data_IF_675611720986
#
_entry.id   IF_675611720986
#
_cell.length_a   1.000
_cell.length_b   1.000
_cell.length_c   1.000
_cell.angle_alpha   90.00
_cell.angle_beta   90.00
_cell.angle_gamma   90.00
#
_symmetry.space_group_name_H-M   'P 1'
#
loop_
_entity.id
_entity.type
_entity.pdbx_description
1 polymer ?
#
# COMPACT_ATOMS: atom_id res chain seq x y z
N UNK A 1 -48.42 61.34 -7.33
CA UNK A 1 -48.16 59.86 -8.08
C UNK A 1 -46.46 59.35 -8.06
N UNK A 2 -46.43 58.75 -7.66
CA UNK A 2 -44.61 58.42 -6.70
C UNK A 2 -43.81 57.55 -7.38
N UNK A 3 -42.77 58.14 -7.76
CA UNK A 3 -41.61 56.97 -8.62
C UNK A 3 -41.23 55.94 -7.81
N UNK A 4 -41.20 54.92 -8.72
CA UNK A 4 -40.77 53.72 -8.36
C UNK A 4 -39.36 53.88 -8.24
N UNK A 5 -39.34 53.46 -7.35
CA UNK A 5 -37.39 53.38 -6.80
C UNK A 5 -37.07 51.62 -7.29
N UNK A 6 -35.99 51.76 -8.07
CA UNK A 6 -35.51 50.64 -8.31
C UNK A 6 -34.50 49.91 -7.31
N UNK A 7 -35.16 48.80 -6.50
CA UNK A 7 -33.85 48.11 -5.68
C UNK A 7 -32.89 47.33 -6.22
N UNK A 8 -31.81 47.40 -5.90
CA UNK A 8 -30.84 45.96 -6.82
C UNK A 8 -31.04 45.06 -5.76
N UNK A 9 -31.45 43.84 -6.37
CA UNK A 9 -30.47 42.38 -5.72
C UNK A 9 -29.08 42.53 -5.17
N UNK A 10 -29.14 42.52 -3.74
CA UNK A 10 -27.91 42.13 -3.43
C UNK A 10 -27.75 39.95 -3.92
N UNK A 11 -26.26 39.99 -4.96
CA UNK A 11 -26.27 38.33 -5.56
C UNK A 11 -25.01 38.18 -4.31
N UNK A 12 -25.86 37.54 -3.11
CA UNK A 12 -24.89 36.90 -2.36
C UNK A 12 -23.91 36.28 -3.05
N UNK A 13 -22.86 36.41 -3.00
CA UNK A 13 -21.71 35.63 -3.67
C UNK A 13 -20.89 34.77 -2.31
N UNK A 14 -21.89 33.63 -1.85
CA UNK A 14 -21.09 33.19 -0.34
C UNK A 14 -21.64 31.47 -0.07
N UNK A 15 -20.69 30.62 -1.68
CA UNK A 15 -20.96 29.21 -1.17
C UNK A 15 -19.79 28.99 -1.72
N UNK A 16 -18.34 29.27 -1.12
CA UNK A 16 -17.56 28.95 -0.55
C UNK A 16 -18.07 27.95 0.69
N UNK A 17 -18.15 27.02 0.78
CA UNK A 17 -18.66 26.06 1.90
C UNK A 17 -17.15 25.95 2.79
N UNK A 18 -17.73 26.66 3.56
CA UNK A 18 -16.49 26.56 5.03
C UNK A 18 -16.72 24.88 5.25
N UNK A 19 -15.47 24.21 4.64
CA UNK A 19 -14.65 22.99 5.34
C UNK A 19 -14.56 22.93 6.85
N UNK A 20 -16.07 22.36 7.24
CA UNK A 20 -15.86 22.64 8.42
C UNK A 20 -14.30 21.97 9.54
N UNK A 21 -13.87 23.17 9.78
CA UNK A 21 -11.85 22.67 10.32
C UNK A 21 -11.97 22.09 11.35
N UNK A 22 -13.27 21.51 11.97
CA UNK A 22 -12.77 20.94 13.45
C UNK A 22 -13.10 19.39 13.82
N UNK A 23 -13.26 18.68 12.51
CA UNK A 23 -14.03 17.47 12.92
C UNK A 23 -12.49 16.76 11.99
N UNK A 24 -11.88 15.67 12.14
CA UNK A 24 -11.10 15.08 11.93
C UNK A 24 -11.81 13.99 11.04
N UNK A 25 -11.18 14.02 9.78
CA UNK A 25 -11.10 13.15 8.36
C UNK A 25 -11.43 11.71 9.11
N UNK A 26 -12.25 11.12 8.64
CA UNK A 26 -12.49 9.49 9.37
C UNK A 26 -12.24 8.96 8.08
N UNK A 27 -11.70 7.63 7.65
CA UNK A 27 -11.42 6.70 6.61
C UNK A 27 -11.74 5.70 6.97
N UNK A 28 -13.01 4.90 7.01
CA UNK A 28 -12.95 3.47 6.70
C UNK A 28 -12.36 2.73 5.64
N UNK A 29 -11.71 1.81 5.62
CA UNK A 29 -10.92 1.00 4.56
C UNK A 29 -12.00 0.18 3.65
N UNK A 30 -12.39 0.04 2.69
CA UNK A 30 -13.43 -0.51 1.98
C UNK A 30 -12.79 -2.11 1.77
N UNK A 31 -13.75 -3.04 2.49
CA UNK A 31 -13.20 -4.29 2.17
C UNK A 31 -13.10 -4.58 1.03
N UNK A 32 -12.78 -5.96 0.38
CA UNK A 32 -12.57 -6.86 -0.77
C UNK A 32 -14.06 -7.21 -1.24
N UNK A 33 -14.67 -7.97 -0.26
CA UNK A 33 -16.07 -8.16 -0.42
C UNK A 33 -17.25 -7.11 -0.27
N UNK A 34 -18.11 -6.57 -1.38
CA UNK A 34 -19.09 -5.86 -0.87
C UNK A 34 -20.11 -5.72 0.02
N UNK A 35 -20.67 -5.37 0.57
CA UNK A 35 -21.67 -5.45 1.81
C UNK A 35 -23.56 -6.00 1.37
N UNK A 36 -23.25 -6.61 -0.26
CA UNK A 36 -24.48 -6.86 -1.18
C UNK A 36 -24.33 -8.26 -1.49
N UNK A 37 -22.85 -8.92 -1.30
CA UNK A 37 -21.93 -9.75 -1.77
C UNK A 37 -22.61 -11.26 -1.77
N UNK A 38 -22.81 -11.82 -2.62
CA UNK A 38 -23.30 -13.27 -2.68
C UNK A 38 -22.45 -14.38 -2.01
N UNK A 39 -21.60 -14.39 -2.11
CA UNK A 39 -20.54 -15.30 -1.49
C UNK A 39 -20.61 -15.41 -0.16
N UNK A 40 -20.57 -17.07 0.41
CA UNK A 40 -20.70 -17.21 1.51
C UNK A 40 -19.80 -16.64 2.60
N UNK A 41 -20.46 -16.31 3.61
CA UNK A 41 -19.39 -15.75 4.80
C UNK A 41 -18.43 -16.65 5.19
N UNK A 42 -18.45 -17.87 5.62
CA UNK A 42 -17.78 -18.86 5.92
C UNK A 42 -16.47 -18.59 4.27
N UNK A 43 -16.23 -18.80 3.03
CA UNK A 43 -15.90 -18.33 2.77
C UNK A 43 -14.94 -17.29 1.79
N UNK A 44 -15.52 -15.83 2.36
CA UNK A 44 -15.00 -14.71 2.97
C UNK A 44 -13.99 -14.84 3.41
N UNK A 45 -14.52 -15.22 5.25
CA UNK A 45 -13.36 -15.53 6.20
C UNK A 45 -12.16 -16.52 5.91
N UNK A 46 -12.61 -17.51 5.15
CA UNK A 46 -11.47 -18.34 4.68
C UNK A 46 -10.12 -17.93 3.37
N UNK A 47 -10.69 -17.17 2.51
CA UNK A 47 -10.09 -15.87 1.33
C UNK A 47 -9.58 -15.19 2.42
N UNK A 48 -10.04 -14.48 3.26
CA UNK A 48 -9.45 -13.34 4.23
C UNK A 48 -8.31 -13.69 4.57
N UNK A 49 -8.39 -15.25 5.49
CA UNK A 49 -7.44 -15.77 6.48
C UNK A 49 -6.19 -16.11 5.77
N UNK A 50 -6.26 -16.91 4.18
CA UNK A 50 -5.40 -17.29 3.71
C UNK A 50 -4.88 -16.47 2.95
N UNK A 51 -5.48 -15.16 2.41
CA UNK A 51 -4.32 -14.14 1.80
C UNK A 51 -3.78 -13.39 2.96
N UNK A 52 -4.57 -13.25 4.36
CA UNK A 52 -3.00 -12.41 5.08
C UNK A 52 -2.72 -13.44 5.62
N UNK A 53 -2.77 -14.63 6.07
CA UNK A 53 -1.20 -15.55 6.28
C UNK A 53 -0.82 -15.87 5.32
N UNK A 54 -0.88 -16.25 4.10
CA UNK A 54 0.34 -15.59 2.81
C UNK A 54 1.03 -14.63 2.86
N UNK A 55 0.21 -13.14 2.82
CA UNK A 55 0.94 -12.47 3.18
C UNK A 55 2.00 -11.84 4.15
N UNK A 56 1.44 -12.21 5.24
CA UNK A 56 2.29 -11.77 6.42
C UNK A 56 3.37 -13.20 6.53
N UNK A 57 3.13 -14.47 5.84
CA UNK A 57 4.44 -15.19 6.03
C UNK A 57 5.27 -15.02 4.94
N UNK A 58 5.89 -13.90 4.62
CA UNK A 58 6.64 -13.69 3.44
C UNK A 58 7.77 -14.43 3.61
N UNK A 59 8.46 -14.34 4.57
CA UNK A 59 9.87 -15.16 5.40
C UNK A 59 9.72 -16.61 5.04
N UNK A 60 8.43 -17.29 5.11
CA UNK A 60 8.62 -18.74 4.69
C UNK A 60 8.25 -19.29 3.03
N UNK A 61 7.56 -17.83 2.42
CA UNK A 61 7.66 -18.07 1.01
C UNK A 61 8.66 -19.04 -0.08
N UNK A 62 9.79 -19.09 0.45
CA UNK A 62 11.18 -19.82 -0.33
C UNK A 62 10.64 -21.25 -0.23
N UNK A 63 9.97 -21.84 0.78
CA UNK A 63 10.11 -23.11 1.85
C UNK A 63 8.98 -24.25 0.24
N UNK A 64 7.74 -23.61 -0.50
CA UNK A 64 7.09 -24.17 -1.47
C UNK A 64 7.85 -24.23 -2.58
N UNK A 65 8.65 -23.05 -2.94
CA UNK A 65 9.38 -23.29 -3.96
C UNK A 65 10.60 -24.28 -3.69
N UNK A 66 11.26 -24.24 -3.04
CA UNK A 66 12.30 -25.53 -2.71
C UNK A 66 12.15 -26.49 -2.28
N UNK A 67 10.72 -26.86 -1.86
CA UNK A 67 9.95 -28.06 -2.51
C UNK A 67 9.94 -28.54 -3.77
N UNK A 68 9.23 -27.44 -4.41
CA UNK A 68 9.13 -27.17 -6.21
C UNK A 68 10.42 -27.75 -7.04
N UNK A 69 11.12 -27.14 -6.41
CA UNK A 69 12.45 -27.47 -7.35
C UNK A 69 13.25 -28.56 -7.15
N UNK A 70 13.01 -28.82 -5.76
CA UNK A 70 13.35 -30.33 -5.28
C UNK A 70 13.00 -31.66 -6.58
N UNK A 71 11.70 -31.90 -5.85
CA UNK A 71 10.58 -32.85 -7.25
C UNK A 71 10.75 -32.28 -8.75
N UNK A 72 10.77 -31.27 -8.97
CA UNK A 72 11.20 -31.05 -10.52
C UNK A 72 12.76 -31.41 -11.26
N UNK A 73 13.72 -31.76 -9.74
CA UNK A 73 14.90 -31.69 -10.31
C UNK A 73 14.53 -33.84 -10.38
N UNK A 74 14.22 -34.07 -9.22
CA UNK A 74 13.77 -35.74 -8.82
C UNK A 74 12.87 -36.13 -10.19
N UNK A 75 11.76 -35.67 -10.92
CA UNK A 75 11.56 -35.95 -12.14
C UNK A 75 12.26 -35.76 -13.80
N UNK A 76 14.05 -35.19 -13.11
CA UNK A 76 14.49 -34.67 -14.53
C UNK A 76 14.30 -33.23 -15.13
N UNK A 77 13.65 -32.59 -14.06
CA UNK A 77 14.03 -31.23 -15.27
C UNK A 77 14.16 -30.50 -14.15
N UNK A 78 15.38 -30.72 -13.84
CA UNK A 78 16.10 -30.22 -13.02
C UNK A 78 16.56 -28.36 -13.54
N UNK A 79 16.84 -28.59 -14.88
CA UNK A 79 16.92 -27.34 -15.72
C UNK A 79 15.98 -26.24 -15.37
N UNK A 80 14.74 -26.39 -14.74
CA UNK A 80 13.58 -25.30 -15.36
C UNK A 80 14.11 -24.98 -14.13
N UNK A 81 14.37 -25.10 -12.37
CA UNK A 81 14.57 -24.56 -11.50
C UNK A 81 15.78 -23.38 -11.71
N UNK A 82 16.71 -24.27 -12.45
CA UNK A 82 18.50 -23.38 -12.49
C UNK A 82 17.40 -22.23 -13.86
N UNK A 83 16.61 -22.57 -15.00
CA UNK A 83 16.23 -21.16 -15.51
C UNK A 83 15.73 -20.48 -14.97
N UNK A 84 15.04 -20.69 -14.14
CA UNK A 84 13.86 -20.02 -13.18
C UNK A 84 14.63 -18.77 -12.32
N UNK A 85 15.68 -19.69 -11.56
CA UNK A 85 16.80 -18.47 -10.41
C UNK A 85 17.29 -17.74 -11.86
N UNK A 86 18.28 -18.33 -12.98
CA UNK A 86 18.93 -17.84 -13.52
C UNK A 86 18.10 -16.17 -14.19
N UNK A 87 16.75 -16.32 -14.80
CA UNK A 87 15.86 -15.49 -15.10
C UNK A 87 15.62 -14.21 -14.06
N UNK A 88 15.54 -14.72 -12.72
CA UNK A 88 15.64 -14.05 -11.38
C UNK A 88 16.65 -12.87 -11.01
N UNK A 89 17.84 -13.58 -11.56
CA UNK A 89 19.11 -13.01 -10.43
C UNK A 89 19.11 -11.66 -11.14
N UNK A 90 19.02 -11.29 -12.36
CA UNK A 90 18.89 -10.06 -12.74
C UNK A 90 18.03 -8.83 -11.52
N UNK A 91 17.08 -9.36 -11.99
CA UNK A 91 15.98 -8.62 -10.91
C UNK A 91 16.28 -8.61 -9.45
N UNK A 92 17.18 -9.53 -8.74
CA UNK A 92 16.97 -9.39 -7.42
C UNK A 92 18.46 -8.62 -7.56
N UNK A 93 19.21 -8.72 -8.39
CA UNK A 93 20.44 -8.16 -8.43
C UNK A 93 21.00 -6.40 -8.72
N UNK A 94 19.95 -6.20 -9.16
CA UNK A 94 19.41 -4.74 -9.41
C UNK A 94 19.49 -3.78 -8.98
N UNK A 95 19.99 -3.82 -7.41
CA UNK A 95 19.64 -2.71 -6.48
C UNK A 95 18.48 -1.77 -6.44
N UNK A 96 17.31 -1.79 -7.29
CA UNK A 96 16.27 -0.92 -6.88
C UNK A 96 15.95 -0.56 -5.53
N UNK A 97 16.19 -0.98 -4.66
CA UNK A 97 15.84 -0.97 -3.01
C UNK A 97 16.99 0.11 -2.20
N UNK A 98 17.73 0.43 -3.69
CA UNK A 98 18.75 1.62 -3.07
C UNK A 98 18.59 3.22 -3.74
N UNK A 99 17.78 2.57 -4.78
CA UNK A 99 17.35 4.43 -5.60
C UNK A 99 16.12 4.87 -4.84
N UNK A 100 15.54 5.95 -4.88
CA UNK A 100 14.47 6.77 -4.21
C UNK A 100 13.29 6.20 -5.14
N UNK A 101 13.21 5.67 -6.61
CA UNK A 101 12.39 5.03 -6.88
C UNK A 101 11.76 4.13 -6.82
N UNK A 102 12.54 3.29 -6.27
CA UNK A 102 11.94 1.86 -6.36
C UNK A 102 11.68 0.71 -7.64
N UNK A 103 10.84 -0.57 -7.03
CA UNK A 103 9.86 -0.96 -8.26
C UNK A 103 8.57 -1.62 -8.05
N UNK A 104 8.11 0.17 -7.81
CA UNK A 104 6.90 -0.08 -7.02
C UNK A 104 5.71 -0.86 -8.73
N UNK A 105 5.09 -1.53 -8.04
CA UNK A 105 3.64 -2.01 -9.16
C UNK A 105 2.81 -1.04 -8.57
N UNK A 106 1.74 -0.12 -9.58
CA UNK A 106 1.05 0.51 -9.31
C UNK A 106 -0.56 -0.20 -9.06
N UNK A 107 -0.85 -1.11 -9.82
CA UNK A 107 -1.84 -1.58 -9.91
C UNK A 107 -1.94 -2.80 -8.62
N UNK A 108 -0.94 -3.50 -8.89
CA UNK A 108 -0.66 -4.43 -6.78
C UNK A 108 -1.54 -3.57 -6.07
N UNK A 109 -0.51 -2.59 -5.64
CA UNK A 109 -0.16 -1.39 -4.72
C UNK A 109 -1.80 -0.68 -4.33
N UNK A 110 -2.53 -0.49 -5.50
CA UNK A 110 -4.20 -0.31 -5.20
C UNK A 110 -5.09 -0.74 -5.19
N UNK A 111 -5.04 -2.13 -5.58
CA UNK A 111 -5.78 -3.48 -6.16
C UNK A 111 -6.56 -3.60 -4.67
N UNK A 112 -7.67 -3.36 -4.73
CA UNK A 112 -8.72 -4.27 -3.74
C UNK A 112 -8.90 -5.34 -2.82
N UNK A 113 -7.59 -6.24 -3.35
CA UNK A 113 -6.91 -7.41 -2.71
C UNK A 113 -6.82 -6.77 -1.66
N UNK A 114 -6.16 -5.73 -1.38
CA UNK A 114 -5.76 -5.25 0.07
C UNK A 114 -6.71 -5.03 1.05
N UNK A 115 -8.12 -4.85 0.69
CA UNK A 115 -9.20 -5.01 1.25
C UNK A 115 -9.57 -6.44 2.25
N UNK A 116 -9.05 -7.36 1.99
CA UNK A 116 -9.02 -8.54 2.98
C UNK A 116 -8.11 -8.44 3.84
N UNK A 117 -6.98 -7.86 3.66
CA UNK A 117 -6.01 -7.58 4.74
C UNK A 117 -6.73 -6.30 5.77
N UNK A 118 -7.11 -5.62 5.05
CA UNK A 118 -7.63 -4.17 6.08
C UNK A 118 -9.32 -4.60 6.37
N UNK A 119 -10.00 -5.26 5.89
CA UNK A 119 -10.90 -5.97 7.29
C UNK A 119 -10.54 -6.65 7.73
N UNK A 120 -9.48 -7.64 7.82
CA UNK A 120 -9.37 -8.14 8.67
C UNK A 120 -8.52 -8.09 9.83
N UNK A 121 -7.50 -6.49 9.52
CA UNK A 121 -7.16 -5.72 10.62
C UNK A 121 -8.20 -5.02 11.05
N UNK A 122 -9.35 -4.30 10.73
CA UNK A 122 -10.22 -3.48 10.98
C UNK A 122 -9.82 -1.94 10.85
N UNK A 123 -8.96 -1.61 9.87
CA UNK A 123 -8.26 -0.87 9.60
C UNK A 123 -9.31 0.35 9.79
N UNK A 124 -9.13 1.58 10.38
CA UNK A 124 -9.39 2.86 10.25
C UNK A 124 -8.65 3.97 10.71
N UNK A 125 -8.57 4.76 9.64
CA UNK A 125 -7.78 5.74 9.12
C UNK A 125 -8.50 7.09 9.90
N UNK A 126 -8.06 7.77 11.07
CA UNK A 126 -8.01 8.73 10.96
C UNK A 126 -7.15 10.18 11.13
N UNK A 127 -7.43 11.13 9.86
CA UNK A 127 -6.44 11.99 9.61
C UNK A 127 -7.22 13.44 10.29
N UNK A 128 -6.22 14.02 11.50
CA UNK A 128 -6.16 14.86 12.24
C UNK A 128 -6.35 16.29 11.51
N UNK A 129 -5.78 16.62 10.27
CA UNK A 129 -5.10 17.30 9.84
C UNK A 129 -5.01 17.18 8.07
N UNK A 130 -5.75 18.33 7.33
CA UNK A 130 -5.19 18.42 6.11
C UNK A 130 -3.87 18.53 5.90
N UNK A 131 -3.21 17.80 4.73
CA UNK A 131 -1.96 18.18 4.38
C UNK A 131 -1.55 18.84 3.17
N UNK A 132 -0.85 19.90 2.99
CA UNK A 132 -0.54 20.19 1.71
C UNK A 132 0.45 19.45 1.10
N UNK A 133 -0.02 19.26 -0.31
CA UNK A 133 0.58 18.59 -1.42
C UNK A 133 1.54 19.33 -2.04
N UNK A 134 2.28 20.40 -1.58
CA UNK A 134 3.72 20.81 -2.07
C UNK A 134 4.82 20.63 -1.30
N UNK A 135 4.43 19.95 0.16
CA UNK A 135 5.37 19.92 1.37
C UNK A 135 5.79 18.19 0.90
N UNK A 136 6.99 18.20 1.79
CA UNK A 136 7.51 16.90 2.25
C UNK A 136 7.27 16.52 3.74
N UNK A 137 6.81 15.40 3.84
CA UNK A 137 6.66 14.56 5.19
C UNK A 137 6.95 13.54 5.14
N UNK A 138 7.63 13.43 6.71
CA UNK A 138 7.79 11.82 7.31
C UNK A 138 6.54 11.30 8.12
N UNK A 139 6.62 10.35 7.86
CA UNK A 139 5.22 10.06 8.64
C UNK A 139 6.00 8.22 9.53
N UNK A 140 5.71 8.32 10.61
CA UNK A 140 6.35 7.53 11.17
C UNK A 140 4.68 6.66 10.89
N UNK A 141 5.41 4.57 11.76
CA UNK A 141 4.57 3.74 11.94
C UNK A 141 4.89 3.03 13.40
N UNK A 142 4.22 3.11 14.25
CA UNK A 142 3.76 2.91 15.42
C UNK A 142 3.01 1.76 16.05
N UNK A 143 2.81 0.81 16.80
CA UNK A 143 3.97 0.24 16.89
C UNK A 143 4.81 -0.22 15.94
N UNK A 144 5.76 -0.90 15.80
CA UNK A 144 6.97 -1.34 14.94
C UNK A 144 7.55 -2.77 15.39
N UNK A 145 6.24 -3.63 14.93
CA UNK A 145 6.84 -5.13 15.04
C UNK A 145 7.41 -5.71 13.74
N UNK A 146 7.59 -6.99 13.77
CA UNK A 146 8.48 -7.70 12.75
C UNK A 146 7.80 -7.66 11.48
N UNK A 147 6.63 -7.07 11.64
CA UNK A 147 5.54 -7.22 10.84
C UNK A 147 4.80 -5.77 11.03
N UNK A 148 5.10 -4.79 9.98
CA UNK A 148 4.65 -3.87 10.25
C UNK A 148 3.08 -3.26 9.71
N UNK A 149 2.19 -4.44 10.18
CA UNK A 149 0.58 -4.10 9.85
C UNK A 149 0.02 -3.34 9.14
N UNK A 150 0.38 -2.09 9.92
CA UNK A 150 -0.12 -0.73 10.47
C UNK A 150 0.33 -0.20 8.55
N UNK A 151 1.21 -0.57 7.67
CA UNK A 151 1.40 -0.25 6.18
C UNK A 151 0.05 -0.76 5.32
N UNK A 152 -0.71 -1.79 5.93
CA UNK A 152 -1.73 -1.98 5.50
C UNK A 152 -3.16 -1.01 4.88
N UNK A 153 -2.80 -0.13 5.85
CA UNK A 153 -3.69 0.93 5.52
C UNK A 153 -2.72 2.07 4.61
N UNK A 154 -2.14 1.96 4.19
CA UNK A 154 -1.37 2.48 3.09
C UNK A 154 -1.82 1.97 1.50
N UNK A 155 -1.89 0.48 1.47
CA UNK A 155 -2.49 -0.37 -0.03
C UNK A 155 -3.49 -0.13 -0.32
N UNK A 156 -4.21 -0.65 -1.38
CA UNK A 156 -5.62 -0.75 -1.95
C UNK A 156 -6.41 0.81 -2.12
N UNK A 157 -5.22 1.78 -2.85
CA UNK A 157 -5.79 2.67 -3.28
C UNK A 157 -6.30 4.28 -1.89
N UNK A 158 -5.78 3.28 -0.50
CA UNK A 158 -6.18 4.20 0.74
C UNK A 158 -5.18 5.30 1.38
N UNK A 159 -3.88 5.31 0.57
CA UNK A 159 -3.04 6.43 0.95
C UNK A 159 -4.02 7.49 -0.03
N UNK A 160 -4.09 7.46 -1.29
CA UNK A 160 -4.68 8.45 -2.47
C UNK A 160 -5.85 9.31 -2.15
N UNK A 161 -6.83 8.19 -1.35
CA UNK A 161 -7.69 8.61 -1.13
C UNK A 161 -7.68 9.72 0.53
N UNK A 162 -6.69 9.20 1.48
CA UNK A 162 -6.73 9.81 3.14
C UNK A 162 -5.63 10.94 2.57
N UNK A 163 -4.51 11.19 1.73
CA UNK A 163 -3.98 12.07 1.21
C UNK A 163 -3.90 12.49 -0.21
N UNK A 164 -4.78 12.65 -0.77
CA UNK A 164 -4.26 13.22 -2.05
C UNK A 164 -3.57 14.16 -2.50
N UNK A 165 -3.34 13.77 -3.80
CA UNK A 165 -1.65 14.53 -4.28
C UNK A 165 -0.86 14.18 -3.70
N UNK A 166 0.05 13.67 -2.51
CA UNK A 166 0.87 13.08 -1.32
C UNK A 166 1.57 12.12 -1.96
N UNK A 167 2.63 11.70 -2.59
CA UNK A 167 3.32 10.36 -3.22
C UNK A 167 4.38 10.06 -1.62
N UNK A 168 4.15 8.55 -1.88
CA UNK A 168 3.94 7.74 -0.31
C UNK A 168 5.64 7.01 -1.37
N UNK A 169 6.64 6.81 -0.08
CA UNK A 169 7.66 5.88 -0.12
C UNK A 169 7.52 5.51 1.04
N UNK A 170 7.43 3.65 1.39
CA UNK A 170 7.88 3.42 2.34
C UNK A 170 9.40 2.73 3.39
N UNK A 171 10.12 3.04 4.28
CA UNK A 171 11.49 2.49 4.35
C UNK A 171 11.10 1.16 4.77
N UNK A 172 11.84 0.41 4.33
CA UNK A 172 11.75 -1.10 4.94
C UNK A 172 13.17 -1.44 5.28
N UNK A 173 13.31 -2.44 6.63
CA UNK A 173 13.96 -3.31 6.81
C UNK A 173 15.05 -3.82 5.74
N UNK A 174 16.26 -3.75 6.09
CA UNK A 174 17.35 -3.97 4.96
C UNK A 174 17.60 -5.27 4.54
N UNK A 175 17.74 -5.99 5.82
CA UNK A 175 16.97 -7.26 6.06
C UNK A 175 16.07 -8.43 5.23
N UNK A 176 15.08 -7.23 4.65
CA UNK A 176 13.60 -7.62 3.60
C UNK A 176 13.70 -7.61 2.20
N UNK A 177 14.87 -7.09 1.94
CA UNK A 177 15.53 -6.79 0.67
C UNK A 177 16.15 -7.94 0.19
N UNK A 178 16.59 -8.78 1.08
CA UNK A 178 17.86 -10.35 0.91
C UNK A 178 16.96 -11.01 1.29
N UNK A 179 15.46 -11.35 0.82
CA UNK A 179 14.96 -12.17 0.69
C UNK A 179 14.19 -12.51 -0.09
N UNK A 180 14.25 -13.21 -1.41
CA UNK A 180 13.92 -13.46 -2.47
C UNK A 180 12.51 -13.26 -2.06
N UNK A 181 11.47 -12.81 -3.34
CA UNK A 181 10.14 -12.96 -3.32
C UNK A 181 9.86 -11.73 -2.38
N UNK A 182 10.12 -11.94 -1.23
CA UNK A 182 9.77 -10.89 -0.29
C UNK A 182 10.46 -9.26 -0.08
N UNK A 183 11.79 -9.51 -0.90
CA UNK A 183 11.84 -8.46 -1.40
C UNK A 183 11.15 -7.72 -2.62
N UNK A 184 10.46 -8.40 -3.96
CA UNK A 184 9.66 -8.02 -4.73
C UNK A 184 8.18 -7.34 -4.01
N UNK A 185 7.54 -8.34 -3.39
CA UNK A 185 6.78 -7.57 -2.51
C UNK A 185 6.67 -6.75 -1.84
N UNK A 186 8.01 -6.55 -1.29
CA UNK A 186 8.35 -4.49 -0.51
C UNK A 186 8.54 -3.96 -1.68
N UNK A 187 8.96 -3.93 -2.56
CA UNK A 187 9.24 -2.78 -3.64
C UNK A 187 8.20 -2.21 -4.92
N UNK A 188 6.73 -3.69 -4.52
CA UNK A 188 5.96 -3.61 -5.75
C UNK A 188 5.14 -2.86 -4.68
N UNK A 189 4.99 -2.51 -3.28
CA UNK A 189 4.33 -1.77 -2.64
C UNK A 189 4.97 -0.72 -2.05
N UNK A 190 5.76 -0.37 -3.06
CA UNK A 190 6.88 1.30 -3.19
C UNK A 190 7.62 1.25 -1.65
N UNK A 191 8.37 -0.11 -1.14
CA UNK A 191 9.21 0.29 -0.57
C UNK A 191 10.74 -0.04 -1.10
N UNK A 192 11.24 0.77 0.22
CA UNK A 192 12.65 0.98 -0.03
C UNK A 192 13.38 0.81 0.99
N UNK A 193 14.94 0.49 0.81
CA UNK A 193 15.98 0.35 2.21
C UNK A 193 15.89 1.49 2.76
N UNK A 194 15.56 0.75 4.33
CA UNK A 194 15.57 2.29 5.15
C UNK A 194 17.19 2.71 5.39
N UNK A 195 18.03 2.39 4.60
CA UNK A 195 19.72 3.24 5.11
C UNK A 195 19.42 4.95 5.05
N UNK A 196 20.03 5.94 5.57
CA UNK A 196 19.93 7.26 5.42
C UNK A 196 20.06 7.21 4.16
N UNK A 197 21.15 6.50 3.22
CA UNK A 197 21.35 7.40 1.76
C UNK A 197 20.16 7.16 1.14
N UNK A 198 19.46 6.01 1.23
CA UNK A 198 18.32 5.63 0.67
C UNK A 198 16.86 6.94 1.04
N UNK A 199 17.28 6.81 2.54
CA UNK A 199 15.99 7.86 2.74
C UNK A 199 16.05 9.46 2.02
N UNK A 200 17.84 9.92 2.30
CA UNK A 200 18.10 11.10 1.80
C UNK A 200 17.67 11.39 0.21
N UNK A 201 17.87 10.28 -0.58
CA UNK A 201 17.88 10.09 -2.05
C UNK A 201 15.88 10.31 -2.27
N UNK A 202 15.15 9.48 -1.22
CA UNK A 202 13.27 9.94 -1.64
C UNK A 202 12.91 11.45 -1.40
N UNK A 203 13.73 11.61 -0.46
CA UNK A 203 13.48 13.30 0.05
C UNK A 203 13.84 13.95 -0.71
N UNK A 204 14.83 13.33 -1.30
CA UNK A 204 15.26 14.81 -2.88
C UNK A 204 15.21 14.57 -4.02
N UNK A 205 14.05 13.14 -4.63
CA UNK A 205 12.90 12.75 -5.80
C UNK A 205 12.67 14.47 -5.89
#
# INVERSE_FOLDING_TARGET
MTAQEFKPVERENEATASLTKDAPFVYETPGFFADDSRVPQWMQHLVTDLFSFVTIHYNVWGVPFLVLFYYLYKIGYGYVPVALVALYLPSFLSGAQKTAKGNPWPAFRSGRIWGLSAKFLGIKVIREQALDSSKKYIFGFHPHGIIVLSRVSTYGGNWEKVFPGIATRALGASTMFYVPLGRELCLWLGGVDASRSTADKVLND
#
